data_IF_200050055277
#
_entry.id   IF_200050055277
#
_cell.length_a   1.000
_cell.length_b   1.000
_cell.length_c   1.000
_cell.angle_alpha   90.00
_cell.angle_beta   90.00
_cell.angle_gamma   90.00
#
_symmetry.space_group_name_H-M   'P 1'
#
loop_
_entity.id
_entity.type
_entity.pdbx_description
1 polymer ?
#
# COMPACT_ATOMS: atom_id res chain seq x y z
N UNK A 1 -30.88 -0.43 8.89
CA UNK A 1 -29.51 0.38 8.66
C UNK A 1 -28.30 0.46 9.35
N UNK A 2 -27.21 0.77 9.05
CA UNK A 2 -25.89 0.33 9.46
C UNK A 2 -25.67 1.88 10.18
N UNK A 3 -25.10 1.78 11.36
CA UNK A 3 -24.54 3.05 11.57
C UNK A 3 -22.89 3.80 11.18
N UNK A 4 -22.58 4.66 11.14
CA UNK A 4 -21.06 4.75 10.29
C UNK A 4 -20.37 4.37 11.01
N UNK A 5 -20.39 4.09 12.57
CA UNK A 5 -19.11 2.86 13.19
C UNK A 5 -19.88 2.01 12.64
N UNK A 6 -20.33 1.24 12.76
CA UNK A 6 -20.40 -0.35 12.05
C UNK A 6 -19.93 -0.49 10.47
N UNK A 7 -19.87 0.48 9.83
CA UNK A 7 -19.78 0.63 8.73
C UNK A 7 -18.16 0.83 8.60
N UNK A 8 -17.49 1.50 9.43
CA UNK A 8 -16.24 1.83 9.44
C UNK A 8 -15.38 0.40 9.99
N UNK A 9 -16.20 -0.38 11.05
CA UNK A 9 -15.60 -1.11 11.57
C UNK A 9 -15.47 -2.50 11.26
N UNK A 10 -16.12 -2.66 9.97
CA UNK A 10 -16.67 -3.79 8.74
C UNK A 10 -15.99 -3.48 7.29
N UNK A 11 -15.31 -2.25 7.13
CA UNK A 11 -14.67 -1.88 5.98
C UNK A 11 -12.84 -1.63 6.41
N UNK A 12 -12.62 -2.77 5.17
CA UNK A 12 -10.98 -3.30 5.52
C UNK A 12 -10.07 -2.92 4.46
N UNK A 13 -8.81 -3.17 3.44
CA UNK A 13 -8.21 -2.52 2.51
C UNK A 13 -8.94 -3.07 1.40
N UNK A 14 -9.69 -4.02 1.37
CA UNK A 14 -10.31 -4.88 0.06
C UNK A 14 -10.71 -3.99 -0.23
N UNK A 15 -12.28 -3.38 0.67
CA UNK A 15 -12.99 -2.23 0.75
C UNK A 15 -12.29 -1.36 -0.34
N UNK A 16 -11.21 -0.52 0.46
CA UNK A 16 -10.26 0.43 -0.28
C UNK A 16 -9.72 0.13 -1.75
N UNK A 17 -9.58 -0.84 -2.33
CA UNK A 17 -8.69 -1.45 -3.19
C UNK A 17 -10.39 -1.24 -3.99
N UNK A 18 -11.05 -2.16 -4.38
CA UNK A 18 -12.29 -1.88 -4.81
C UNK A 18 -12.36 -0.55 -4.85
N UNK A 19 -12.91 0.48 -4.15
CA UNK A 19 -13.09 1.91 -3.95
C UNK A 19 -12.00 2.83 -5.12
N UNK A 20 -10.81 2.27 -5.04
CA UNK A 20 -9.87 2.46 -5.90
C UNK A 20 -10.30 2.33 -7.35
N UNK A 21 -10.00 0.98 -7.31
CA UNK A 21 -10.39 0.56 -8.92
C UNK A 21 -11.87 1.40 -9.54
N UNK A 22 -12.90 0.76 -8.74
CA UNK A 22 -14.13 1.80 -9.11
C UNK A 22 -13.86 2.78 -9.20
N UNK A 23 -13.58 3.96 -8.80
CA UNK A 23 -12.94 5.49 -9.43
C UNK A 23 -12.14 5.37 -9.95
N UNK A 24 -11.59 4.54 -10.48
CA UNK A 24 -10.03 4.78 -11.63
C UNK A 24 -11.18 4.02 -13.05
N UNK A 25 -12.14 3.65 -12.69
CA UNK A 25 -12.74 3.37 -13.93
C UNK A 25 -13.62 4.46 -14.32
N UNK A 26 -13.94 5.13 -13.37
CA UNK A 26 -15.13 6.46 -13.99
C UNK A 26 -13.69 7.22 -14.72
N UNK A 27 -12.21 7.28 -14.58
CA UNK A 27 -11.41 8.34 -15.09
C UNK A 27 -11.38 7.77 -16.47
N UNK A 28 -11.96 8.43 -17.10
CA UNK A 28 -11.41 8.13 -19.11
C UNK A 28 -10.25 8.73 -18.97
N UNK A 29 -9.85 8.17 -20.21
CA UNK A 29 -8.45 8.29 -21.18
C UNK A 29 -8.06 9.73 -21.06
N UNK A 30 -8.96 10.84 -21.76
CA UNK A 30 -9.23 12.44 -21.82
C UNK A 30 -8.92 12.68 -20.36
N UNK A 31 -9.38 12.47 -19.20
CA UNK A 31 -9.24 12.65 -18.20
C UNK A 31 -7.71 12.59 -17.74
N UNK A 32 -6.96 11.06 -17.67
CA UNK A 32 -5.71 10.99 -17.61
C UNK A 32 -4.58 11.78 -18.21
N UNK A 33 -4.96 11.85 -19.99
CA UNK A 33 -4.35 12.58 -20.69
C UNK A 33 -3.79 14.01 -20.37
N UNK A 34 -5.24 14.53 -19.86
CA UNK A 34 -5.27 16.03 -19.56
C UNK A 34 -4.36 15.96 -18.01
N UNK A 35 -4.43 15.77 -17.37
CA UNK A 35 -3.62 15.28 -16.33
C UNK A 35 -2.16 15.57 -16.22
N UNK A 36 -1.63 14.18 -17.44
CA UNK A 36 -0.36 14.10 -17.56
C UNK A 36 -0.08 15.40 -18.39
N UNK A 37 -0.98 15.50 -19.40
CA UNK A 37 -0.56 16.98 -19.68
C UNK A 37 -0.22 18.31 -18.53
N UNK A 38 -1.17 18.99 -17.74
CA UNK A 38 -0.73 19.41 -16.94
C UNK A 38 0.25 18.97 -16.08
N UNK A 39 0.67 17.49 -15.30
CA UNK A 39 1.94 17.28 -14.91
C UNK A 39 3.22 17.33 -15.52
N UNK A 40 3.21 17.23 -16.74
CA UNK A 40 4.04 16.90 -18.03
C UNK A 40 4.45 18.31 -18.53
N UNK A 41 3.71 19.94 -18.15
CA UNK A 41 3.77 20.83 -18.14
C UNK A 41 4.79 21.43 -17.47
N UNK A 42 5.31 21.08 -16.10
CA UNK A 42 6.45 21.34 -15.58
C UNK A 42 7.33 21.10 -16.04
N UNK A 43 7.83 20.15 -17.16
CA UNK A 43 8.75 19.06 -17.44
C UNK A 43 8.70 19.65 -19.08
N UNK A 44 9.59 20.78 -19.59
CA UNK A 44 9.12 21.28 -21.29
C UNK A 44 10.44 20.36 -22.19
N UNK A 45 10.34 19.34 -21.68
CA UNK A 45 10.73 18.00 -22.43
C UNK A 45 10.31 16.91 -22.83
N UNK A 46 9.35 16.58 -21.70
CA UNK A 46 8.56 15.33 -22.02
C UNK A 46 7.29 15.68 -22.64
N UNK A 47 6.76 17.61 -22.93
CA UNK A 47 5.57 17.35 -23.79
C UNK A 47 5.68 18.03 -24.74
N UNK A 48 6.92 18.11 -25.58
CA UNK A 48 7.53 18.44 -26.78
C UNK A 48 8.16 17.14 -27.41
N UNK A 49 8.15 15.68 -26.47
CA UNK A 49 8.17 14.77 -27.13
C UNK A 49 7.09 13.97 -27.50
N UNK A 50 6.30 14.36 -27.46
CA UNK A 50 5.31 13.03 -28.89
C UNK A 50 5.42 13.57 -29.99
N UNK A 51 6.33 13.62 -30.38
CA UNK A 51 6.68 13.95 -32.21
C UNK A 51 7.92 12.56 -32.02
N UNK A 52 8.29 11.48 -31.03
CA UNK A 52 9.12 11.01 -31.21
C UNK A 52 9.17 10.13 -29.37
N UNK A 53 8.47 9.29 -29.07
CA UNK A 53 8.86 8.17 -28.75
C UNK A 53 9.26 7.33 -29.88
N UNK A 54 10.64 7.52 -30.32
CA UNK A 54 11.34 6.73 -31.44
C UNK A 54 11.67 5.35 -30.75
N UNK A 55 10.84 4.18 -31.14
CA UNK A 55 11.01 3.02 -30.86
C UNK A 55 12.38 2.28 -30.98
N UNK A 56 13.43 3.36 -31.91
CA UNK A 56 15.18 2.86 -31.74
C UNK A 56 15.76 3.30 -30.93
N UNK A 57 15.10 4.44 -29.51
CA UNK A 57 15.80 4.72 -28.56
C UNK A 57 16.44 3.87 -28.01
N UNK A 58 17.46 4.25 -28.19
CA UNK A 58 18.54 3.02 -27.54
C UNK A 58 18.87 2.73 -25.92
N UNK A 59 18.50 1.95 -25.45
CA UNK A 59 18.45 1.70 -23.82
C UNK A 59 19.22 1.99 -23.30
N UNK A 60 20.49 1.97 -23.87
CA UNK A 60 21.60 2.40 -22.87
C UNK A 60 21.66 3.77 -22.86
N UNK A 61 21.35 4.67 -24.10
CA UNK A 61 20.95 6.17 -23.27
C UNK A 61 19.87 6.50 -22.49
N UNK A 62 18.58 6.25 -22.32
CA UNK A 62 17.23 5.92 -22.28
C UNK A 62 17.92 5.86 -20.25
N UNK A 63 18.98 4.55 -20.11
CA UNK A 63 19.43 4.61 -19.03
C UNK A 63 20.54 5.33 -18.65
N UNK A 64 21.03 6.07 -19.56
CA UNK A 64 21.84 7.05 -18.60
C UNK A 64 21.21 8.09 -18.48
N UNK A 65 20.30 8.81 -19.26
CA UNK A 65 19.19 10.11 -18.92
C UNK A 65 18.65 9.80 -17.47
N UNK A 66 18.23 8.64 -17.10
CA UNK A 66 17.39 8.18 -16.15
C UNK A 66 18.32 8.41 -15.13
N UNK A 67 19.73 7.95 -15.24
CA UNK A 67 21.12 7.88 -14.04
C UNK A 67 20.61 9.10 -14.02
N UNK A 68 20.89 10.07 -14.36
CA UNK A 68 21.87 11.63 -14.48
C UNK A 68 20.29 11.76 -13.78
N UNK A 69 18.59 11.44 -14.14
CA UNK A 69 17.79 12.63 -13.22
C UNK A 69 17.94 12.21 -11.91
N UNK A 70 18.34 10.71 -11.27
CA UNK A 70 18.38 10.12 -10.24
C UNK A 70 18.95 10.88 -9.58
N UNK A 71 20.46 10.90 -9.65
CA UNK A 71 21.56 11.65 -9.40
C UNK A 71 21.25 13.59 -9.19
N UNK A 72 20.39 13.78 -10.17
CA UNK A 72 19.96 15.44 -9.64
C UNK A 72 19.08 15.35 -8.89
N UNK A 73 18.18 14.38 -8.47
CA UNK A 73 16.83 14.28 -7.22
C UNK A 73 17.47 14.16 -6.14
N UNK A 74 18.72 13.41 -5.72
CA UNK A 74 19.09 12.79 -5.32
C UNK A 74 19.11 11.68 -4.53
N UNK A 75 18.58 10.84 -5.38
CA UNK A 75 17.82 9.16 -5.27
C UNK A 75 18.81 8.45 -5.53
N UNK A 76 19.55 7.57 -5.07
CA UNK A 76 20.12 6.68 -4.64
C UNK A 76 19.58 5.39 -5.46
N UNK A 77 20.06 5.32 -6.59
CA UNK A 77 19.56 3.99 -7.92
C UNK A 77 21.11 3.23 -8.58
N UNK A 78 20.56 1.93 -8.43
CA UNK A 78 21.49 0.82 -8.96
C UNK A 78 21.37 1.11 -10.64
N UNK A 79 22.42 1.33 -11.46
CA UNK A 79 22.47 1.23 -12.76
C UNK A 79 22.26 -0.28 -13.30
N UNK A 80 21.85 -1.31 -12.44
CA UNK A 80 22.08 -2.39 -13.11
C UNK A 80 20.48 -2.83 -12.98
N UNK A 81 19.87 -2.26 -11.67
CA UNK A 81 18.35 -2.22 -11.72
C UNK A 81 17.48 -1.36 -13.02
N UNK A 82 17.73 0.06 -13.12
CA UNK A 82 17.35 0.73 -13.93
C UNK A 82 17.50 -0.32 -15.44
N UNK A 83 18.37 -0.49 -15.76
CA UNK A 83 18.93 -1.44 -16.88
C UNK A 83 17.91 -2.47 -16.91
N UNK A 84 17.34 -3.70 -16.04
CA UNK A 84 16.76 -4.41 -15.86
C UNK A 84 15.52 -4.13 -16.29
N UNK A 85 14.86 -2.74 -15.36
CA UNK A 85 13.54 -2.45 -16.06
C UNK A 85 12.82 -1.25 -17.69
N UNK A 86 14.15 -0.78 -17.82
CA UNK A 86 13.97 -0.54 -19.15
C UNK A 86 13.87 -1.77 -20.40
N UNK A 87 15.09 -2.83 -20.20
CA UNK A 87 14.88 -4.08 -20.87
C UNK A 87 14.51 -4.98 -20.89
N UNK A 88 12.93 -5.13 -19.87
CA UNK A 88 11.50 -5.45 -19.91
C UNK A 88 11.33 -5.40 -20.93
N UNK A 89 11.51 -6.25 -22.18
CA UNK A 89 10.45 -6.12 -23.67
C UNK A 89 9.26 -6.59 -23.31
N UNK A 90 8.30 -5.81 -24.05
CA UNK A 90 6.83 -5.72 -23.93
C UNK A 90 6.43 -7.17 -24.45
N UNK A 91 6.59 -8.29 -23.71
CA UNK A 91 6.31 -9.69 -24.22
C UNK A 91 4.99 -9.81 -22.76
N UNK A 92 4.00 -10.96 -23.44
CA UNK A 92 3.30 -11.07 -22.00
C UNK A 92 3.58 -12.25 -21.38
N UNK A 93 3.40 -12.11 -20.05
CA UNK A 93 4.34 -13.22 -18.90
C UNK A 93 4.01 -14.56 -19.51
N UNK A 94 4.85 -15.26 -19.40
CA UNK A 94 4.77 -16.61 -19.56
C UNK A 94 3.47 -17.03 -18.79
N UNK A 95 2.96 -18.01 -19.17
CA UNK A 95 1.92 -18.82 -18.34
C UNK A 95 2.62 -19.51 -17.31
N UNK A 96 3.53 -20.19 -17.05
CA UNK A 96 4.66 -20.71 -16.02
C UNK A 96 4.67 -19.14 -14.88
N UNK A 97 5.24 -17.98 -15.51
CA UNK A 97 5.05 -16.76 -14.45
C UNK A 97 3.92 -16.24 -14.11
N UNK A 98 3.49 -16.05 -15.03
CA UNK A 98 1.83 -15.70 -14.25
C UNK A 98 1.52 -16.89 -13.45
N UNK A 99 1.88 -18.42 -13.22
CA UNK A 99 1.29 -18.89 -11.97
C UNK A 99 2.24 -18.62 -11.01
N UNK A 100 3.28 -18.43 -10.80
CA UNK A 100 4.80 -18.08 -10.18
C UNK A 100 4.71 -17.09 -9.26
N UNK A 101 3.90 -16.06 -10.19
CA UNK A 101 3.63 -14.73 -9.12
C UNK A 101 1.96 -14.46 -8.84
N UNK A 102 0.97 -15.74 -9.24
CA UNK A 102 0.29 -15.86 -8.13
C UNK A 102 0.06 -16.94 -6.83
N UNK A 103 1.42 -17.97 -6.93
CA UNK A 103 2.02 -18.21 -5.90
C UNK A 103 2.63 -17.86 -4.65
N UNK A 104 3.12 -16.64 -5.14
CA UNK A 104 3.91 -15.92 -4.58
C UNK A 104 2.80 -14.59 -3.77
N UNK A 105 2.23 -14.42 -4.10
CA UNK A 105 0.84 -13.32 -3.59
C UNK A 105 0.32 -13.68 -3.00
N UNK A 106 -0.13 -15.55 -3.10
CA UNK A 106 -0.93 -16.51 -2.16
C UNK A 106 -0.09 -16.44 -1.00
N UNK A 107 1.20 -17.03 -1.12
CA UNK A 107 2.24 -16.96 0.23
C UNK A 107 2.38 -15.57 0.69
N UNK A 108 2.15 -14.53 0.51
CA UNK A 108 2.52 -13.23 0.62
C UNK A 108 0.93 -12.93 1.30
N UNK A 109 -0.16 -13.07 0.99
CA UNK A 109 -1.83 -13.27 1.54
C UNK A 109 -1.39 -14.16 3.20
N UNK A 110 -0.63 -15.01 2.86
CA UNK A 110 -1.02 -16.21 3.93
C UNK A 110 -0.40 -15.65 4.98
N UNK A 111 1.13 -14.95 4.73
CA UNK A 111 1.66 -14.35 6.00
C UNK A 111 1.43 -12.96 6.32
N UNK A 112 0.43 -12.19 5.82
CA UNK A 112 -0.33 -11.12 6.37
C UNK A 112 -1.48 -11.65 7.03
N UNK A 113 -2.24 -12.37 7.05
CA UNK A 113 -3.20 -12.86 7.35
C UNK A 113 -2.76 -13.57 8.85
N UNK A 114 -1.86 -14.25 8.72
CA UNK A 114 -0.85 -15.06 10.35
C UNK A 114 -0.47 -13.48 11.06
N UNK A 115 -0.25 -13.03 10.62
CA UNK A 115 0.51 -11.44 11.25
C UNK A 115 -0.90 -10.22 11.68
N UNK A 116 -1.41 -10.70 11.03
CA UNK A 116 -2.92 -9.56 11.84
C UNK A 116 -3.29 -11.06 12.73
N UNK A 117 -3.68 -12.08 12.72
CA UNK A 117 -4.18 -12.75 13.65
C UNK A 117 -3.08 -13.04 15.09
N UNK A 118 -1.75 -12.65 14.79
CA UNK A 118 -1.16 -12.50 16.09
C UNK A 118 -1.20 -11.41 16.78
N UNK A 119 -1.47 -10.04 16.15
CA UNK A 119 -1.70 -8.73 16.15
C UNK A 119 -3.17 -8.97 17.10
N UNK A 120 -4.42 -9.54 16.52
CA UNK A 120 -5.48 -9.73 17.73
C UNK A 120 -5.44 -10.29 18.77
N UNK A 121 -4.64 -11.26 18.56
CA UNK A 121 -4.62 -12.11 20.04
C UNK A 121 -3.30 -11.19 20.93
N UNK A 122 -2.87 -10.97 20.42
CA UNK A 122 -1.65 -9.97 21.74
C UNK A 122 -2.97 -8.54 22.06
N UNK A 123 -3.46 -8.19 21.19
CA UNK A 123 -4.72 -7.02 21.73
C UNK A 123 -5.96 -7.77 22.71
N UNK A 124 -6.40 -9.01 22.69
CA UNK A 124 -7.05 -9.57 22.93
C UNK A 124 -6.46 -10.00 24.68
N UNK A 125 -5.05 -10.49 24.88
CA UNK A 125 -4.49 -10.75 25.86
C UNK A 125 -4.12 -9.30 27.18
N UNK A 126 -3.83 -8.24 26.16
CA UNK A 126 -3.96 -6.94 26.66
C UNK A 126 -4.89 -6.66 27.37
N UNK A 127 -6.21 -7.24 26.81
CA UNK A 127 -7.65 -6.35 27.13
C UNK A 127 -8.09 -7.13 28.58
N UNK A 128 -7.80 -8.67 28.66
CA UNK A 128 -8.13 -9.42 29.89
C UNK A 128 -7.30 -9.69 30.83
N UNK A 129 -5.76 -8.57 30.68
CA UNK A 129 -5.25 -8.37 31.76
C UNK A 129 -5.67 -7.06 32.64
N UNK A 130 -5.82 -6.27 31.73
CA UNK A 130 -6.13 -5.18 31.86
C UNK A 130 -8.01 -5.21 32.48
N UNK A 131 -8.54 -5.84 32.18
CA UNK A 131 -9.92 -5.97 33.36
C UNK A 131 -9.81 -6.75 34.70
N UNK A 132 -8.64 -7.80 33.87
CA UNK A 132 -8.30 -8.60 35.72
C UNK A 132 -7.50 -7.63 36.54
N UNK A 133 -6.72 -6.03 35.96
CA UNK A 133 -6.31 -5.38 36.85
C UNK A 133 -7.01 -4.45 38.19
N UNK A 134 -8.59 -4.09 36.64
CA UNK A 134 -9.85 -3.36 37.14
C UNK A 134 -10.56 -3.84 38.37
N UNK A 135 -10.60 -5.42 38.14
CA UNK A 135 -11.61 -6.23 38.64
C UNK A 135 -10.62 -6.14 40.18
N UNK A 136 -9.37 -6.14 40.46
CA UNK A 136 -8.60 -6.54 41.43
C UNK A 136 -8.51 -5.39 42.39
N UNK A 137 -8.57 -3.98 41.50
CA UNK A 137 -8.83 -3.00 42.10
C UNK A 137 -9.70 -2.64 42.93
N UNK A 138 -11.03 -2.66 42.41
CA UNK A 138 -12.51 -2.88 42.94
C UNK A 138 -12.53 -3.69 43.96
N UNK A 139 -11.80 -5.06 44.10
CA UNK A 139 -12.00 -5.86 45.17
C UNK A 139 -11.46 -5.45 46.12
N UNK A 140 -10.60 -4.49 46.63
CA UNK A 140 -9.91 -4.28 47.33
C UNK A 140 -10.32 -2.73 48.07
N UNK A 141 -11.22 -2.10 47.22
CA UNK A 141 -12.13 -0.96 47.74
C UNK A 141 -12.83 -1.20 48.28
N UNK A 142 -14.11 -2.24 48.24
CA UNK A 142 -15.22 -2.83 49.12
C UNK A 142 -14.95 -3.48 50.42
N UNK A 143 -13.94 -3.69 50.69
CA UNK A 143 -13.78 -3.99 52.40
C UNK A 143 -14.93 -2.86 53.37
N UNK A 144 -15.58 -3.38 54.03
CA UNK A 144 -16.40 -2.89 54.87
C UNK A 144 -16.08 -2.08 56.12
N UNK A 145 -16.16 -0.89 56.02
CA UNK A 145 -15.87 -0.04 57.17
C UNK A 145 -17.04 -0.95 58.51
N UNK A 146 -16.42 -1.40 59.41
CA UNK A 146 -16.79 -1.58 60.52
C UNK A 146 -17.34 -0.16 61.90
N UNK A 147 -18.72 -0.37 61.14
CA UNK A 147 -19.82 0.54 62.16
C UNK A 147 -19.56 0.29 63.64
N UNK A 148 -19.04 0.61 64.42
CA UNK A 148 -18.71 0.93 65.77
C UNK A 148 -20.08 1.64 66.83
N UNK A 149 -20.75 1.27 67.37
CA UNK A 149 -21.68 1.87 68.34
C UNK A 149 -21.50 1.79 68.98
N UNK A 150 -21.05 3.24 69.79
CA UNK A 150 -21.09 3.44 71.29
C UNK A 150 -21.66 4.96 71.33
#
# INVERSE_FOLDING_TARGET
>A
KVTLSEFWKSYNILHCIENIVAAWQDINVKCMQGFWRKCLKCFPLLVNSSLGFDQNENVDEVNKKILTLAKFLDLEVDAKEVKKWIAYAEGELSNEELIELKEELEAQKVVEEEVEKEKEKEKEKEKEEKEKEEKEKKVVEIQPKTFSLK
#
